data_IF_468820557284
#
_entry.id   IF_468820557284
#
_cell.length_a   1.000
_cell.length_b   1.000
_cell.length_c   1.000
_cell.angle_alpha   90.00
_cell.angle_beta   90.00
_cell.angle_gamma   90.00
#
_symmetry.space_group_name_H-M   'P 1'
#
loop_
_entity.id
_entity.type
_entity.pdbx_description
1 polymer ?
#
# COMPACT_ATOMS: atom_id res chain seq x y z
N UNK A 1 21.34 2.09 23.07
CA UNK A 1 20.30 0.56 22.65
C UNK A 1 19.36 1.58 21.96
N UNK A 2 18.62 0.96 21.53
CA UNK A 2 17.49 1.03 20.46
C UNK A 2 15.95 1.36 21.39
N UNK A 3 15.20 2.32 21.61
CA UNK A 3 14.02 2.13 22.44
C UNK A 3 13.16 1.87 21.17
N UNK A 4 11.57 1.71 21.64
CA UNK A 4 10.75 1.51 20.40
C UNK A 4 9.49 1.80 21.24
N UNK A 5 9.12 2.76 20.04
CA UNK A 5 7.69 3.27 20.56
C UNK A 5 6.45 2.79 20.00
N UNK A 6 5.51 2.74 20.61
CA UNK A 6 4.46 1.84 19.85
C UNK A 6 3.60 3.20 20.14
N UNK A 7 2.48 2.86 18.56
CA UNK A 7 1.30 3.84 18.18
C UNK A 7 1.87 5.08 18.06
N UNK A 8 3.32 5.32 17.10
CA UNK A 8 3.67 6.59 16.35
C UNK A 8 3.90 7.48 17.73
N UNK A 9 3.23 8.58 16.79
CA UNK A 9 3.32 10.19 17.63
C UNK A 9 2.70 10.09 19.08
N UNK A 10 1.23 9.27 19.03
CA UNK A 10 0.30 8.98 20.28
C UNK A 10 0.55 8.11 21.22
N UNK A 11 1.40 7.24 20.78
CA UNK A 11 2.19 6.07 22.20
C UNK A 11 3.38 7.09 22.89
N UNK A 12 4.31 8.00 21.93
CA UNK A 12 5.36 8.36 22.32
C UNK A 12 5.04 9.86 23.12
N UNK A 13 3.85 10.31 23.02
CA UNK A 13 2.93 11.08 24.03
C UNK A 13 2.33 10.53 25.24
N UNK A 14 1.79 9.14 25.07
CA UNK A 14 1.79 8.58 25.98
C UNK A 14 2.63 8.09 26.92
N UNK A 15 3.89 7.73 26.47
CA UNK A 15 5.32 7.34 27.36
C UNK A 15 5.56 5.69 27.24
N UNK A 16 4.91 5.61 25.71
CA UNK A 16 4.61 4.35 25.53
C UNK A 16 6.20 3.76 24.49
N UNK A 17 6.88 3.91 25.56
CA UNK A 17 8.57 3.70 25.10
C UNK A 17 9.13 2.80 26.18
N UNK A 18 9.92 1.77 25.25
CA UNK A 18 10.45 0.66 26.03
C UNK A 18 11.93 0.13 25.15
N UNK A 19 12.66 -0.35 26.04
CA UNK A 19 13.89 -0.83 25.24
C UNK A 19 13.27 -2.38 24.59
N UNK A 20 13.94 -2.24 23.43
CA UNK A 20 14.15 -3.45 22.22
C UNK A 20 15.35 -4.42 23.07
N UNK A 21 14.64 -5.31 23.35
CA UNK A 21 15.46 -6.78 23.23
C UNK A 21 15.32 -7.69 22.27
N UNK A 22 16.61 -8.55 21.73
CA UNK A 22 16.72 -9.45 21.02
C UNK A 22 15.42 -10.63 20.82
N UNK A 23 14.88 -10.83 22.09
CA UNK A 23 14.35 -12.13 22.33
C UNK A 23 12.32 -11.35 22.22
N UNK A 24 12.69 -9.80 21.92
CA UNK A 24 11.00 -9.63 21.39
C UNK A 24 11.00 -9.23 20.31
N UNK A 25 12.07 -8.98 19.60
CA UNK A 25 11.98 -8.58 17.85
C UNK A 25 12.21 -10.33 17.06
N UNK A 26 13.07 -11.22 17.78
CA UNK A 26 13.12 -12.41 17.23
C UNK A 26 12.15 -13.29 16.00
N UNK A 27 10.75 -12.97 16.10
CA UNK A 27 9.91 -13.48 15.12
C UNK A 27 9.57 -12.32 14.10
N UNK A 28 9.97 -10.78 14.58
CA UNK A 28 9.27 -9.94 13.67
C UNK A 28 9.37 -10.06 12.27
N UNK A 29 10.94 -10.92 12.10
CA UNK A 29 11.20 -11.10 10.50
C UNK A 29 10.21 -11.76 9.75
N UNK A 30 9.25 -12.69 10.25
CA UNK A 30 8.45 -13.60 9.43
C UNK A 30 7.14 -13.02 9.41
N UNK A 31 6.68 -12.25 10.23
CA UNK A 31 5.37 -11.86 10.84
C UNK A 31 4.78 -10.45 10.08
N UNK A 32 3.56 -10.89 9.12
CA UNK A 32 2.99 -9.53 8.47
C UNK A 32 2.40 -8.41 9.15
N UNK A 33 2.32 -6.81 8.99
CA UNK A 33 1.80 -5.85 9.58
C UNK A 33 2.54 -5.02 10.56
N UNK A 34 2.49 -4.65 11.45
CA UNK A 34 3.31 -3.77 12.30
C UNK A 34 3.03 -4.32 13.84
N UNK A 35 3.91 -4.90 14.56
CA UNK A 35 4.25 -4.68 15.97
C UNK A 35 4.53 -4.01 16.63
N UNK A 36 4.98 -2.44 16.60
CA UNK A 36 4.78 -1.73 17.09
C UNK A 36 3.50 -1.16 16.95
N UNK A 37 2.58 -1.17 16.04
CA UNK A 37 1.15 -0.85 15.43
C UNK A 37 1.33 0.63 15.08
N UNK A 38 0.25 1.42 13.88
CA UNK A 38 0.34 2.25 13.08
C UNK A 38 -0.60 3.34 13.99
N UNK A 39 -0.15 4.50 13.71
CA UNK A 39 -1.10 5.85 13.63
C UNK A 39 -0.68 6.48 12.60
N UNK A 40 -2.01 7.65 12.58
CA UNK A 40 -1.66 8.53 11.29
C UNK A 40 -1.68 9.63 11.91
N UNK A 41 -1.53 10.17 13.23
CA UNK A 41 -1.24 11.37 14.14
C UNK A 41 0.19 11.62 13.36
N UNK A 42 0.15 12.76 13.13
CA UNK A 42 0.78 13.79 12.82
C UNK A 42 1.76 14.55 14.20
N UNK A 43 2.79 14.81 14.22
CA UNK A 43 3.48 15.39 15.72
C UNK A 43 3.59 17.11 16.09
N UNK A 44 2.55 17.59 14.76
CA UNK A 44 2.35 18.92 15.24
C UNK A 44 1.02 19.20 16.01
N UNK A 45 0.13 18.03 16.35
CA UNK A 45 -1.16 17.54 17.58
C UNK A 45 -0.27 18.36 18.99
N UNK A 46 0.71 18.29 18.91
CA UNK A 46 1.64 18.48 20.25
C UNK A 46 3.37 18.14 20.34
N UNK A 47 3.67 19.59 19.64
CA UNK A 47 5.07 19.07 18.94
C UNK A 47 5.61 19.54 21.12
N UNK A 48 5.58 20.58 21.39
CA UNK A 48 6.05 20.96 22.66
C UNK A 48 6.12 19.13 23.73
N UNK A 49 5.21 18.70 23.44
CA UNK A 49 4.63 17.22 24.24
C UNK A 49 5.81 15.79 23.53
N UNK A 50 6.28 16.09 21.99
CA UNK A 50 7.11 15.17 21.34
C UNK A 50 8.78 15.68 21.94
N UNK A 51 9.02 17.16 22.05
CA UNK A 51 10.07 17.83 22.53
C UNK A 51 10.69 17.32 23.68
N UNK A 52 9.53 17.29 24.76
CA UNK A 52 9.36 16.87 25.84
C UNK A 52 9.94 15.40 26.21
N UNK A 53 9.46 13.96 25.58
CA UNK A 53 9.54 12.82 25.84
C UNK A 53 10.97 12.94 25.12
N UNK A 54 11.22 13.12 23.65
CA UNK A 54 12.91 13.15 23.28
C UNK A 54 13.50 13.61 24.55
N UNK A 55 13.77 14.43 24.82
CA UNK A 55 14.65 14.77 26.04
C UNK A 55 14.45 13.59 27.43
N UNK A 56 13.20 13.29 27.74
CA UNK A 56 13.10 12.98 28.73
C UNK A 56 13.66 10.98 28.82
N UNK A 57 13.47 10.95 27.78
CA UNK A 57 14.07 9.36 27.27
C UNK A 57 15.53 9.41 26.58
N UNK A 58 16.00 10.62 26.47
CA UNK A 58 17.57 10.87 25.88
C UNK A 58 17.71 10.38 24.47
N UNK A 59 16.74 10.53 23.65
CA UNK A 59 17.11 10.12 22.14
C UNK A 59 17.83 10.87 21.25
N UNK A 60 18.44 10.22 21.08
CA UNK A 60 19.83 10.63 20.36
C UNK A 60 19.71 10.58 18.75
N UNK A 61 18.44 10.26 18.03
CA UNK A 61 18.21 10.04 16.64
C UNK A 61 17.01 9.25 16.50
N UNK A 62 16.47 9.88 15.79
CA UNK A 62 14.73 8.68 15.53
C UNK A 62 14.68 8.48 14.06
N UNK A 63 14.43 7.35 13.87
CA UNK A 63 13.93 6.76 12.88
C UNK A 63 12.32 6.50 13.08
N UNK A 64 11.89 6.90 11.63
CA UNK A 64 10.60 6.90 11.68
C UNK A 64 9.98 6.56 10.20
N UNK A 65 9.43 4.71 10.93
CA UNK A 65 8.92 4.09 9.77
C UNK A 65 7.74 4.21 9.36
N UNK A 66 7.37 4.74 7.74
CA UNK A 66 6.05 4.30 8.03
C UNK A 66 5.73 5.17 6.12
N UNK A 67 4.60 5.55 5.30
CA UNK A 67 4.30 6.13 4.29
C UNK A 67 4.44 7.30 4.47
N UNK A 68 3.32 8.44 3.36
CA UNK A 68 3.26 9.57 3.86
C UNK A 68 3.12 10.43 4.46
N UNK A 69 2.52 10.15 6.14
CA UNK A 69 2.35 10.90 7.08
C UNK A 69 3.53 10.79 7.93
N UNK A 70 4.59 9.24 7.56
CA UNK A 70 6.06 9.52 8.30
C UNK A 70 6.92 10.67 7.46
N UNK A 71 6.77 11.02 6.20
CA UNK A 71 7.62 11.24 5.55
C UNK A 71 7.45 13.36 5.86
N UNK A 72 5.81 13.25 5.80
CA UNK A 72 5.32 14.11 6.46
C UNK A 72 5.88 14.66 7.76
N UNK A 73 5.86 13.75 9.06
CA UNK A 73 6.27 13.83 10.34
C UNK A 73 7.78 14.64 10.10
N UNK A 74 8.55 13.79 9.24
CA UNK A 74 9.92 14.45 8.98
C UNK A 74 10.22 15.39 9.01
N UNK A 75 9.25 16.22 7.81
CA UNK A 75 8.99 17.80 7.46
C UNK A 75 9.01 18.49 8.59
N UNK A 76 7.81 18.69 9.47
CA UNK A 76 7.68 18.49 10.59
C UNK A 76 8.61 19.06 11.39
N UNK A 77 9.08 17.85 12.01
CA UNK A 77 9.78 18.44 12.77
C UNK A 77 11.22 18.75 12.79
N UNK A 78 11.76 18.69 11.43
CA UNK A 78 13.07 19.57 10.81
C UNK A 78 12.84 20.87 10.51
N UNK A 79 11.20 21.71 10.32
CA UNK A 79 10.51 22.51 10.31
C UNK A 79 10.86 23.22 11.83
N UNK A 80 10.81 22.49 12.69
CA UNK A 80 10.64 23.15 14.19
C UNK A 80 11.41 22.71 14.99
N UNK A 81 12.34 22.42 14.26
CA UNK A 81 14.11 22.57 15.15
C UNK A 81 14.41 24.02 15.66
N UNK A 82 13.96 24.94 15.21
CA UNK A 82 14.73 25.98 15.76
C UNK A 82 13.74 26.72 16.74
N UNK A 83 12.50 26.32 16.87
CA UNK A 83 11.87 26.18 18.29
C UNK A 83 12.30 25.11 19.35
N UNK A 84 12.61 24.27 19.50
CA UNK A 84 12.92 23.05 19.89
C UNK A 84 14.14 22.66 19.78
N UNK A 85 15.17 23.03 20.94
CA UNK A 85 16.63 22.24 20.30
C UNK A 85 16.43 20.70 20.67
N UNK A 86 15.38 20.16 21.58
CA UNK A 86 15.02 18.48 21.57
C UNK A 86 14.77 17.46 20.08
N UNK A 87 14.94 18.90 18.96
CA UNK A 87 14.49 18.11 17.71
C UNK A 87 15.85 18.32 17.01
N UNK A 88 16.95 19.01 17.29
CA UNK A 88 18.29 19.19 16.82
C UNK A 88 19.40 17.73 16.43
N UNK A 89 18.36 16.75 16.38
CA UNK A 89 18.89 15.33 16.52
C UNK A 89 18.67 14.82 14.95
N UNK A 90 19.51 13.42 14.17
CA UNK A 90 18.90 13.14 12.97
C UNK A 90 17.90 12.31 13.43
N UNK A 91 17.09 12.75 11.69
CA UNK A 91 15.80 12.25 11.92
C UNK A 91 15.83 11.49 10.44
N UNK A 92 15.66 10.26 10.67
CA UNK A 92 15.59 9.05 9.47
C UNK A 92 13.88 8.81 9.24
N UNK A 93 13.56 8.74 8.02
CA UNK A 93 12.60 8.27 7.12
C UNK A 93 12.94 7.07 6.22
N UNK A 94 12.13 5.56 6.56
CA UNK A 94 11.92 4.87 5.96
C UNK A 94 10.73 4.11 5.73
N UNK A 95 10.70 4.61 3.97
CA UNK A 95 10.03 4.33 3.42
C UNK A 95 8.95 3.02 3.31
N UNK A 96 7.62 2.69 4.28
CA UNK A 96 7.16 1.49 4.56
C UNK A 96 5.30 1.40 4.20
N UNK A 97 5.29 1.85 3.19
CA UNK A 97 3.84 1.25 2.98
C UNK A 97 3.43 0.80 1.41
N UNK A 98 2.11 -0.47 1.65
CA UNK A 98 2.06 -0.76 0.47
C UNK A 98 1.55 0.30 -1.21
N UNK A 99 1.28 1.34 -0.60
CA UNK A 99 0.89 2.14 -1.76
C UNK A 99 2.25 2.48 -2.81
N UNK A 100 3.24 2.58 -2.37
CA UNK A 100 4.14 3.19 -2.90
C UNK A 100 4.24 4.17 -3.52
N UNK A 101 3.52 5.42 -2.69
CA UNK A 101 3.47 6.59 -2.60
C UNK A 101 4.40 7.78 -1.80
N UNK A 102 5.08 7.58 -1.27
CA UNK A 102 6.68 8.40 -0.93
C UNK A 102 7.12 8.56 -1.79
N UNK A 103 7.24 10.36 -1.83
CA UNK A 103 8.35 10.96 -2.83
C UNK A 103 9.86 10.39 -2.70
N UNK A 104 10.47 10.68 -4.28
CA UNK A 104 11.49 10.54 -4.14
C UNK A 104 12.00 8.56 -3.59
N UNK A 105 11.06 7.87 -3.80
CA UNK A 105 11.47 6.95 -3.41
C UNK A 105 11.06 5.48 -4.17
N UNK A 106 11.53 4.81 -5.07
CA UNK A 106 11.13 3.66 -6.01
C UNK A 106 10.63 2.94 -5.39
N UNK A 107 10.85 2.27 -4.24
CA UNK A 107 10.15 1.06 -3.29
C UNK A 107 10.08 1.04 -2.08
N UNK A 108 8.54 1.31 -1.60
CA UNK A 108 8.65 1.56 -0.29
C UNK A 108 8.86 -0.18 0.25
N UNK A 109 8.52 -0.52 1.21
CA UNK A 109 8.64 -1.67 2.29
C UNK A 109 7.39 -2.46 2.19
N UNK A 110 6.85 -3.54 2.06
CA UNK A 110 5.88 -3.99 1.97
C UNK A 110 4.81 -3.67 0.57
N UNK A 111 5.22 -3.71 -0.05
CA UNK A 111 5.23 -3.21 -1.80
C UNK A 111 5.11 -4.20 -2.37
N UNK A 112 6.48 -5.10 -2.48
CA UNK A 112 6.24 -6.35 -2.73
C UNK A 112 5.73 -7.32 -2.55
N UNK A 113 5.60 -7.58 -0.64
CA UNK A 113 4.55 -8.10 -0.29
C UNK A 113 3.19 -8.46 -0.87
N UNK A 114 2.49 -6.65 -1.11
CA UNK A 114 1.59 -6.71 -1.21
C UNK A 114 1.24 -6.97 -2.81
N UNK A 115 1.95 -6.81 -4.09
CA UNK A 115 2.41 -7.49 -4.98
C UNK A 115 2.25 -9.24 -5.21
N UNK A 116 2.84 -9.44 -4.72
CA UNK A 116 2.08 -11.15 -4.46
C UNK A 116 1.49 -11.69 -3.78
N UNK A 117 0.76 -11.34 -2.69
CA UNK A 117 -0.59 -11.70 -2.20
C UNK A 117 -1.86 -11.29 -3.86
N UNK A 118 -1.41 -9.77 -4.57
CA UNK A 118 -2.53 -9.48 -5.11
C UNK A 118 -2.31 -10.13 -6.43
N UNK A 119 -1.14 -10.81 -6.73
CA UNK A 119 -1.11 -11.88 -8.33
C UNK A 119 -1.69 -13.07 -7.85
N UNK A 120 -1.25 -13.46 -6.66
CA UNK A 120 -1.43 -14.86 -6.32
C UNK A 120 -3.20 -15.21 -5.86
N UNK A 121 -3.88 -13.36 -5.37
CA UNK A 121 -5.08 -13.80 -5.04
C UNK A 121 -5.78 -13.91 -6.30
N UNK A 122 -5.46 -12.57 -7.08
CA UNK A 122 -5.37 -12.89 -9.05
C UNK A 122 -6.01 -14.05 -10.01
N UNK A 123 -4.84 -14.57 -9.47
CA UNK A 123 -4.71 -16.25 -10.07
C UNK A 123 -5.49 -17.48 -9.85
N UNK A 124 -6.38 -16.95 -8.41
CA UNK A 124 -7.37 -17.66 -7.77
C UNK A 124 -8.59 -17.41 -8.50
N UNK A 125 -8.67 -16.00 -8.87
CA UNK A 125 -9.82 -15.52 -9.19
C UNK A 125 -10.06 -15.94 -10.49
N UNK A 126 -8.97 -15.70 -11.53
CA UNK A 126 -8.76 -15.94 -12.55
C UNK A 126 -9.32 -17.65 -12.97
N UNK A 127 -8.66 -18.55 -11.96
CA UNK A 127 -8.99 -19.99 -12.23
C UNK A 127 -10.37 -20.19 -11.94
N UNK A 128 -11.01 -19.50 -10.84
CA UNK A 128 -12.78 -19.22 -10.82
C UNK A 128 -13.59 -18.56 -11.81
N UNK A 129 -12.98 -17.64 -12.45
CA UNK A 129 -13.26 -17.11 -13.22
C UNK A 129 -13.83 -17.70 -14.96
N UNK A 130 -12.68 -18.84 -15.10
CA UNK A 130 -12.40 -20.20 -16.40
C UNK A 130 -13.27 -21.05 -15.91
N UNK A 131 -13.77 -21.20 -14.71
CA UNK A 131 -14.78 -22.58 -14.44
C UNK A 131 -16.47 -21.71 -15.11
N UNK A 132 -16.19 -20.60 -14.78
CA UNK A 132 -17.81 -19.91 -14.90
C UNK A 132 -18.08 -19.81 -16.63
N UNK A 133 -16.87 -19.48 -17.40
CA UNK A 133 -16.90 -18.84 -18.68
C UNK A 133 -17.44 -17.60 -18.97
N UNK A 134 -16.62 -16.71 -19.83
CA UNK A 134 -17.54 -15.30 -20.08
C UNK A 134 -17.50 -14.45 -19.23
N UNK A 135 -16.48 -14.53 -18.38
CA UNK A 135 -17.13 -13.76 -16.81
C UNK A 135 -15.39 -12.73 -16.80
N UNK A 136 -15.76 -11.23 -16.19
CA UNK A 136 -15.05 -10.17 -15.98
C UNK A 136 -15.16 -10.00 -14.59
N UNK A 137 -13.95 -10.19 -13.89
CA UNK A 137 -14.00 -9.81 -12.46
C UNK A 137 -13.13 -8.11 -12.90
N UNK A 138 -14.13 -7.19 -11.44
CA UNK A 138 -13.70 -6.09 -11.50
C UNK A 138 -12.87 -6.03 -9.69
N UNK A 139 -11.76 -6.25 -10.09
CA UNK A 139 -10.68 -6.32 -8.97
C UNK A 139 -10.70 -4.86 -8.32
N UNK A 140 -10.46 -4.47 -6.92
CA UNK A 140 -10.22 -3.31 -6.46
C UNK A 140 -9.13 -3.25 -5.68
N UNK A 141 -8.54 -2.89 -6.11
CA UNK A 141 -7.18 -2.81 -5.04
C UNK A 141 -6.42 -1.54 -4.03
N UNK A 142 -5.78 -1.42 -2.97
CA UNK A 142 -5.65 -0.67 -2.09
C UNK A 142 -4.48 0.28 -3.06
N UNK A 143 -4.08 1.70 -2.71
CA UNK A 143 -2.92 2.25 -3.27
C UNK A 143 -2.73 4.24 -3.16
N UNK A 144 -4.05 4.29 -2.47
CA UNK A 144 -4.41 5.49 -2.41
C UNK A 144 -4.70 6.65 -3.48
N UNK A 145 -4.00 7.88 -3.74
CA UNK A 145 -3.53 8.40 -4.80
C UNK A 145 -2.86 8.12 -5.47
N UNK A 146 -2.19 6.87 -5.50
CA UNK A 146 -0.95 6.54 -6.25
C UNK A 146 -1.52 5.02 -7.11
N UNK A 147 -1.40 5.26 -8.21
CA UNK A 147 -1.66 4.34 -8.88
C UNK A 147 -1.17 2.68 -9.51
N UNK A 148 0.41 2.57 -8.74
CA UNK A 148 1.26 1.70 -8.69
C UNK A 148 1.36 0.68 -8.11
N UNK A 149 0.14 0.50 -7.60
CA UNK A 149 -0.36 -1.39 -7.05
C UNK A 149 -1.18 -1.64 -7.99
N UNK A 150 -2.16 -0.80 -8.64
CA UNK A 150 -2.78 -0.77 -9.67
C UNK A 150 -2.12 -2.10 -11.02
N UNK A 151 -1.45 -0.85 -11.52
CA UNK A 151 -0.39 -1.34 -12.83
C UNK A 151 0.26 -2.24 -12.67
N UNK A 152 1.51 -2.24 -11.71
CA UNK A 152 1.77 -3.42 -11.24
C UNK A 152 1.30 -4.55 -11.45
N UNK A 153 0.53 -4.72 -10.53
CA UNK A 153 -0.77 -5.50 -10.48
C UNK A 153 -1.42 -6.13 -11.44
N UNK A 154 -2.11 -5.38 -12.59
CA UNK A 154 -2.39 -5.01 -14.13
C UNK A 154 -1.63 -5.99 -14.56
N UNK A 155 -0.14 -5.74 -14.59
CA UNK A 155 1.13 -6.39 -15.86
C UNK A 155 1.44 -7.19 -15.19
N UNK A 156 1.38 -7.98 -13.70
CA UNK A 156 1.67 -8.85 -13.10
C UNK A 156 0.66 -10.02 -13.62
N UNK A 157 -0.23 -9.63 -13.34
CA UNK A 157 -1.72 -10.86 -13.73
C UNK A 157 -2.19 -10.79 -15.38
N UNK A 158 -1.72 -9.99 -16.14
CA UNK A 158 -2.28 -9.57 -17.58
C UNK A 158 -3.55 -9.42 -17.71
N UNK A 159 -3.83 -8.24 -16.80
CA UNK A 159 -5.39 -7.93 -16.51
C UNK A 159 -5.40 -6.99 -17.78
N UNK A 160 -6.90 -7.39 -18.26
CA UNK A 160 -7.33 -6.19 -19.60
C UNK A 160 -7.32 -5.24 -19.61
N UNK A 161 -7.65 -4.83 -18.30
CA UNK A 161 -8.07 -3.09 -18.28
C UNK A 161 -7.24 -2.47 -16.48
N UNK A 162 -7.16 -1.58 -16.72
CA UNK A 162 -6.56 -0.79 -15.46
C UNK A 162 -7.03 0.29 -14.91
N UNK A 163 -7.78 0.91 -14.32
CA UNK A 163 -7.75 2.19 -13.91
C UNK A 163 -7.52 2.86 -12.93
N UNK A 164 -6.46 3.77 -12.76
CA UNK A 164 -5.72 4.50 -11.40
C UNK A 164 -6.15 6.05 -11.78
N UNK A 165 -5.70 6.25 -10.50
CA UNK A 165 -6.40 7.69 -9.93
C UNK A 165 -5.89 9.13 -10.80
N UNK A 166 -4.00 9.00 -11.28
CA UNK A 166 -3.45 9.66 -12.07
C UNK A 166 -4.58 9.43 -13.56
N UNK A 167 -5.03 8.84 -13.93
CA UNK A 167 -5.70 9.06 -15.44
C UNK A 167 -7.46 9.05 -14.61
N UNK A 168 -7.91 8.65 -13.73
CA UNK A 168 -9.17 8.82 -13.48
C UNK A 168 -10.08 8.07 -14.31
N UNK A 169 -11.66 7.82 -13.87
CA UNK A 169 -12.49 7.33 -14.94
C UNK A 169 -13.36 8.37 -15.68
N UNK A 170 -13.84 8.29 -16.46
CA UNK A 170 -15.02 8.76 -17.16
C UNK A 170 -15.52 7.89 -18.20
N UNK A 171 -16.97 8.10 -18.39
CA UNK A 171 -18.17 7.35 -19.09
C UNK A 171 -17.63 7.19 -20.92
N UNK A 172 -16.65 7.59 -21.66
CA UNK A 172 -16.17 7.39 -22.74
C UNK A 172 -14.95 6.10 -22.29
N UNK A 173 -14.26 6.25 -21.56
CA UNK A 173 -13.74 5.38 -21.43
C UNK A 173 -13.86 3.89 -21.29
N UNK A 174 -15.16 4.25 -20.05
CA UNK A 174 -15.83 2.89 -19.76
C UNK A 174 -16.67 2.22 -20.97
N UNK A 175 -17.53 3.14 -22.12
CA UNK A 175 -17.84 2.71 -23.29
C UNK A 175 -17.08 1.89 -23.98
N UNK A 176 -15.73 2.47 -24.07
CA UNK A 176 -14.70 1.83 -25.21
C UNK A 176 -13.81 0.78 -24.81
N UNK A 177 -13.98 0.85 -22.97
CA UNK A 177 -13.13 -0.44 -22.63
C UNK A 177 -14.61 -1.77 -22.63
N UNK A 178 -15.62 -1.52 -22.28
CA UNK A 178 -16.72 -2.44 -22.94
C UNK A 178 -16.99 -2.90 -24.27
N UNK A 179 -16.76 -1.99 -25.46
CA UNK A 179 -16.79 -2.43 -26.56
C UNK A 179 -15.44 -2.55 -27.11
N UNK A 180 -14.60 -3.10 -26.79
CA UNK A 180 -13.14 -3.85 -26.22
C UNK A 180 -13.30 -5.39 -25.89
N UNK A 181 -14.09 -5.45 -24.50
CA UNK A 181 -14.22 -6.64 -24.05
C UNK A 181 -14.97 -7.41 -24.83
N UNK A 182 -16.21 -6.76 -25.52
CA UNK A 182 -17.17 -7.26 -26.94
C UNK A 182 -16.37 -8.12 -27.73
N UNK A 183 -15.41 -7.17 -28.40
CA UNK A 183 -14.63 -7.66 -29.20
C UNK A 183 -14.01 -8.68 -28.98
N UNK A 184 -13.38 -8.39 -27.50
CA UNK A 184 -12.35 -9.87 -27.08
C UNK A 184 -13.33 -11.23 -26.92
N UNK A 185 -14.49 -11.18 -26.43
CA UNK A 185 -14.95 -12.61 -25.97
C UNK A 185 -16.43 -12.86 -27.14
N UNK A 186 -16.15 -12.47 -28.36
CA UNK A 186 -16.94 -12.37 -29.87
C UNK A 186 -15.42 -13.33 -30.86
N UNK A 187 -14.22 -12.64 -30.98
CA UNK A 187 -13.55 -12.81 -31.61
C UNK A 187 -12.71 -14.17 -31.52
N UNK A 188 -12.61 -15.19 -30.22
CA UNK A 188 -11.73 -15.70 -29.62
C UNK A 188 -12.64 -17.09 -29.30
N UNK A 189 -13.56 -17.64 -29.59
CA UNK A 189 -14.38 -18.65 -28.76
C UNK A 189 -13.64 -19.29 -28.08
N UNK A 190 -12.73 -19.89 -28.44
CA UNK A 190 -11.67 -20.66 -27.87
C UNK A 190 -11.24 -20.32 -26.67
N UNK A 191 -10.98 -18.94 -26.73
CA UNK A 191 -9.93 -17.95 -25.21
C UNK A 191 -11.31 -17.37 -24.83
N UNK A 192 -12.51 -17.68 -25.37
CA UNK A 192 -13.61 -16.96 -24.07
C UNK A 192 -13.85 -17.25 -23.00
N UNK A 193 -13.28 -18.85 -22.76
CA UNK A 193 -13.42 -19.35 -21.53
C UNK A 193 -12.25 -18.92 -20.26
N UNK A 194 -11.18 -18.16 -20.82
CA UNK A 194 -10.40 -17.40 -19.47
C UNK A 194 -11.19 -16.08 -19.49
N UNK A 195 -11.09 -16.28 -17.82
CA UNK A 195 -11.58 -14.85 -17.00
C UNK A 195 -11.10 -14.22 -17.36
N UNK A 196 -11.42 -12.56 -17.33
CA UNK A 196 -10.85 -11.26 -17.33
C UNK A 196 -10.35 -10.35 -16.40
N UNK A 197 -9.89 -9.92 -16.27
CA UNK A 197 -9.45 -9.43 -14.58
C UNK A 197 -9.47 -7.59 -15.16
N UNK A 198 -10.34 -7.03 -14.72
CA UNK A 198 -10.02 -5.48 -14.20
C UNK A 198 -9.56 -4.49 -13.32
N UNK A 199 -8.25 -4.31 -13.15
CA UNK A 199 -7.88 -4.23 -11.60
C UNK A 199 -8.06 -2.11 -11.63
N UNK A 200 -8.75 -1.37 -10.55
CA UNK A 200 -9.29 -0.76 -10.25
C UNK A 200 -8.81 0.00 -8.83
N UNK A 201 -7.95 1.05 -9.10
CA UNK A 201 -7.49 1.32 -7.82
C UNK A 201 -8.62 1.96 -7.45
N UNK A 202 -8.60 2.03 -5.63
CA UNK A 202 -9.79 2.29 -4.63
C UNK A 202 -10.45 4.04 -4.92
N UNK A 203 -9.02 4.79 -5.38
CA UNK A 203 -9.34 5.92 -5.74
C UNK A 203 -9.73 6.83 -7.20
N UNK A 204 -9.30 5.76 -7.96
CA UNK A 204 -9.28 6.02 -9.86
C UNK A 204 -10.98 6.97 -10.05
N UNK A 205 -11.72 6.71 -8.93
CA UNK A 205 -12.76 7.86 -9.22
C UNK A 205 -13.96 7.98 -7.91
N UNK A 206 -14.24 8.67 -7.96
CA UNK A 206 -14.89 9.18 -6.72
C UNK A 206 -16.55 8.85 -7.08
N UNK A 207 -16.78 8.74 -8.35
CA UNK A 207 -18.35 8.31 -8.80
C UNK A 207 -18.04 6.78 -9.48
N UNK A 208 -17.31 6.96 -10.52
CA UNK A 208 -17.13 5.86 -11.00
C UNK A 208 -16.46 4.35 -10.01
N UNK A 209 -17.06 4.01 -9.23
CA UNK A 209 -16.56 3.34 -8.38
C UNK A 209 -16.04 2.19 -8.77
N UNK A 210 -15.56 0.60 -8.50
CA UNK A 210 -14.80 -0.56 -8.29
C UNK A 210 -16.32 -1.53 -8.74
N UNK A 211 -17.01 -0.89 -7.96
CA UNK A 211 -18.24 -1.82 -7.44
C UNK A 211 -19.23 -1.63 -8.83
N UNK A 212 -19.10 -0.11 -8.67
CA UNK A 212 -20.18 0.51 -9.82
C UNK A 212 -19.91 0.12 -11.49
N UNK A 213 -18.36 -0.04 -11.85
CA UNK A 213 -18.19 -0.28 -13.03
C UNK A 213 -18.40 -1.91 -13.18
N UNK A 214 -18.40 -2.42 -12.44
CA UNK A 214 -18.62 -4.13 -11.97
C UNK A 214 -20.36 -4.02 -12.41
N UNK A 215 -20.60 -3.50 -12.28
CA UNK A 215 -22.34 -3.16 -12.32
C UNK A 215 -22.87 -2.92 -14.09
N UNK A 216 -22.09 -1.69 -14.37
CA UNK A 216 -22.13 -1.17 -15.90
C UNK A 216 -21.43 -2.60 -16.77
N UNK A 217 -20.77 -3.34 -16.76
CA UNK A 217 -19.88 -4.05 -17.42
C UNK A 217 -21.05 -5.08 -17.17
N UNK A 218 -21.56 -5.70 -16.03
CA UNK A 218 -22.57 -6.70 -16.00
C UNK A 218 -23.86 -6.07 -16.91
N UNK A 219 -24.06 -4.93 -17.17
CA UNK A 219 -25.63 -4.68 -17.29
C UNK A 219 -25.53 -4.75 -19.30
N UNK A 220 -24.24 -4.36 -19.76
CA UNK A 220 -23.70 -3.39 -20.93
C UNK A 220 -23.79 -5.26 -21.33
N UNK A 221 -22.73 -5.70 -20.80
CA UNK A 221 -21.92 -7.19 -21.34
C UNK A 221 -22.79 -8.34 -21.35
N UNK A 222 -24.13 -8.53 -21.13
CA UNK A 222 -25.56 -9.45 -21.26
C UNK A 222 -25.09 -10.18 -21.96
N UNK A 223 -25.15 -9.90 -23.33
CA UNK A 223 -24.93 -10.76 -24.84
C UNK A 223 -23.83 -11.60 -24.82
N UNK A 224 -22.37 -11.18 -23.84
CA UNK A 224 -20.96 -11.94 -24.35
C UNK A 224 -20.59 -12.29 -22.88
N UNK A 225 -20.51 -11.31 -21.72
CA UNK A 225 -19.95 -11.82 -20.75
C UNK A 225 -20.66 -11.17 -19.67
N UNK A 226 -20.35 -11.65 -18.21
CA UNK A 226 -20.98 -11.71 -16.66
C UNK A 226 -19.77 -10.56 -16.29
N UNK A 227 -19.99 -9.83 -15.23
CA UNK A 227 -19.27 -9.17 -14.51
C UNK A 227 -19.78 -9.38 -12.59
N UNK A 228 -18.25 -9.47 -12.36
CA UNK A 228 -17.96 -9.62 -10.87
C UNK A 228 -17.31 -8.47 -9.94
N UNK A 229 -17.78 -8.27 -8.65
CA UNK A 229 -16.72 -6.91 -8.22
C UNK A 229 -15.89 -7.90 -7.16
N UNK A 230 -14.69 -7.92 -6.98
CA UNK A 230 -14.00 -7.70 -5.83
C UNK A 230 -12.83 -7.06 -5.11
N UNK A 231 -13.36 -7.41 -3.73
CA UNK A 231 -12.35 -6.32 -2.95
C UNK A 231 -10.91 -7.14 -2.28
N UNK A 232 -10.04 -6.48 -2.82
CA UNK A 232 -8.60 -7.26 -2.25
C UNK A 232 -7.85 -6.23 -1.15
N UNK A 233 -8.78 -5.14 -0.95
CA UNK A 233 -8.25 -4.02 0.31
C UNK A 233 -7.62 -4.26 1.23
N UNK A 234 -7.80 -4.95 2.53
CA UNK A 234 -7.24 -4.98 3.76
C UNK A 234 -6.56 -6.63 3.47
N UNK A 235 -7.21 -7.53 2.66
CA UNK A 235 -5.92 -8.63 2.12
C UNK A 235 -4.54 -8.54 1.63
N UNK A 236 -4.40 -7.21 0.85
CA UNK A 236 -3.21 -6.63 0.71
C UNK A 236 -2.26 -6.21 2.08
N UNK A 237 -3.17 -6.39 2.86
CA UNK A 237 -1.62 -5.41 3.81
C UNK A 237 -1.48 -7.00 5.43
N UNK A 238 -1.71 -7.61 4.90
CA UNK A 238 -1.24 -9.26 5.88
C UNK A 238 -0.67 -9.83 5.83
N UNK A 239 0.05 -9.69 4.43
CA UNK A 239 0.90 -10.84 3.72
C UNK A 239 1.64 -10.95 4.63
N UNK A 240 2.80 -12.41 4.81
CA UNK A 240 4.31 -12.46 5.01
C UNK A 240 5.10 -12.07 4.22
N UNK A 241 5.90 -11.38 4.64
CA UNK A 241 6.91 -10.83 4.30
C UNK A 241 7.56 -11.27 3.54
N UNK A 242 7.71 -10.95 1.69
CA UNK A 242 8.46 -11.29 0.83
C UNK A 242 9.80 -11.54 0.73
N UNK A 243 10.55 -11.80 0.47
CA UNK A 243 12.07 -12.35 0.54
C UNK A 243 12.61 -11.10 0.14
N UNK A 244 12.11 -10.83 -0.65
CA UNK A 244 12.83 -9.10 -1.41
C UNK A 244 12.53 -8.33 -0.26
N UNK A 245 10.81 -7.72 0.43
CA UNK A 245 10.88 -6.87 1.20
C UNK A 245 11.92 -6.87 2.76
N UNK A 246 12.03 -8.74 3.32
CA UNK A 246 12.98 -8.60 4.05
C UNK A 246 14.39 -8.48 3.91
N UNK A 247 15.15 -8.53 2.61
CA UNK A 247 16.31 -8.23 2.08
C UNK A 247 16.23 -6.73 2.15
N UNK A 248 15.55 -5.78 1.65
CA UNK A 248 15.69 -4.63 1.94
C UNK A 248 15.15 -4.10 2.62
N UNK A 249 14.28 -3.91 4.02
CA UNK A 249 14.12 -4.16 4.85
C UNK A 249 16.17 -4.11 6.12
N UNK A 250 16.81 -5.12 5.93
CA UNK A 250 17.69 -5.37 6.48
C UNK A 250 19.38 -4.40 5.75
N UNK A 251 18.37 -4.29 4.40
CA UNK A 251 19.70 -3.14 3.71
C UNK A 251 19.80 -1.83 4.51
N UNK A 252 18.59 -1.39 4.34
CA UNK A 252 17.73 0.07 4.92
C UNK A 252 18.41 0.13 6.04
N UNK A 253 17.75 -1.28 7.43
CA UNK A 253 18.34 -0.75 9.04
C UNK A 253 19.63 -0.70 8.63
N UNK A 254 20.83 -1.20 8.17
CA UNK A 254 21.92 -1.35 7.97
C UNK A 254 22.55 0.03 8.15
N UNK A 255 21.89 0.81 6.59
CA UNK A 255 22.17 2.15 6.21
C UNK A 255 21.69 3.02 7.19
N UNK A 256 20.48 2.87 8.03
CA UNK A 256 20.01 3.73 8.99
C UNK A 256 21.33 4.01 10.28
N UNK A 257 21.33 2.78 11.06
CA UNK A 257 23.21 2.82 11.41
C UNK A 257 23.98 3.25 11.30
N UNK A 258 24.83 3.50 9.92
CA UNK A 258 26.02 4.01 9.26
C UNK A 258 25.94 5.15 9.41
N UNK A 259 25.00 5.55 9.10
CA UNK A 259 24.06 6.90 8.91
C UNK A 259 24.36 7.46 10.46
N UNK A 260 23.26 7.36 12.23
CA UNK A 260 23.23 7.26 13.10
C UNK A 260 25.00 7.70 13.93
N UNK A 261 26.15 6.81 13.09
CA UNK A 261 26.98 6.72 14.22
C UNK A 261 27.97 7.81 13.28
#
# INVERSE_FOLDING_TARGET
TPLLINNGFVGLLKDLVFQATWLRVDSWASSGGSELGVNRVLPNVDLHGVAKQLQKHNIQGLLIIGGFEAFTSIKILSEARPEFPALRIPLIGLPATLSNNVPMNEYSLGTYTSLDVLAHTCDMIIQSASASRNRVFVVEVHGGQCGFVAVMGALATSASIVYTPEEGVNLQQLNEDIQFLHRRFRQDPEFANDGRLVICNEKASSVYTAQMIAQIYGEEGRDDFDSRYESLSHVLQGGIPSPLDRVQASRLAVRCCEFLE
#
